data_IF_111952774869
#
_entry.id   IF_111952774869
#
_cell.length_a   1.000
_cell.length_b   1.000
_cell.length_c   1.000
_cell.angle_alpha   90.00
_cell.angle_beta   90.00
_cell.angle_gamma   90.00
#
_symmetry.space_group_name_H-M   'P 1'
#
loop_
_entity.id
_entity.type
_entity.pdbx_description
1 polymer ?
#
# COMPACT_ATOMS: atom_id res chain seq x y z
N UNK A 1 -11.32 7.88 7.86
CA UNK A 1 -10.99 7.31 9.26
C UNK A 1 -12.19 6.94 9.22
N UNK A 2 -12.28 5.81 10.43
CA UNK A 2 -13.01 4.62 10.48
C UNK A 2 -14.32 4.80 11.13
N UNK A 3 -14.77 6.48 11.29
CA UNK A 3 -15.85 7.31 12.39
C UNK A 3 -16.93 6.49 12.05
N UNK A 4 -17.70 5.96 10.20
CA UNK A 4 -18.38 5.69 9.49
C UNK A 4 -18.66 4.35 9.98
N UNK A 5 -17.67 3.35 10.37
CA UNK A 5 -17.62 1.84 9.80
C UNK A 5 -17.50 0.93 11.27
N UNK A 6 -16.97 1.70 12.03
CA UNK A 6 -16.34 0.94 13.21
C UNK A 6 -17.81 1.50 14.38
N UNK A 7 -17.70 1.02 15.93
CA UNK A 7 -18.63 0.75 16.59
C UNK A 7 -17.15 2.73 17.12
N UNK A 8 -18.38 3.50 17.50
CA UNK A 8 -17.63 4.86 18.56
C UNK A 8 -16.76 4.68 19.36
N UNK A 9 -17.01 3.72 20.69
CA UNK A 9 -15.57 3.25 21.09
C UNK A 9 -14.53 2.92 20.51
N UNK A 10 -14.64 2.10 19.80
CA UNK A 10 -13.43 1.59 18.70
C UNK A 10 -12.96 2.69 18.20
N UNK A 11 -13.59 3.34 17.06
CA UNK A 11 -12.75 4.82 16.90
C UNK A 11 -12.20 5.89 17.41
N UNK A 12 -12.97 6.03 19.13
CA UNK A 12 -12.31 6.81 20.00
C UNK A 12 -10.47 6.41 20.21
N UNK A 13 -10.29 4.68 20.26
CA UNK A 13 -9.12 4.16 20.35
C UNK A 13 -8.24 4.55 19.23
N UNK A 14 -8.84 4.39 17.81
CA UNK A 14 -8.33 4.56 16.78
C UNK A 14 -7.71 5.98 16.66
N UNK A 15 -8.29 7.02 17.21
CA UNK A 15 -7.59 7.92 17.36
C UNK A 15 -6.45 8.03 18.05
N UNK A 16 -6.37 7.61 19.47
CA UNK A 16 -5.45 7.15 20.29
C UNK A 16 -4.34 6.92 19.47
N UNK A 17 -4.41 5.72 19.02
CA UNK A 17 -3.20 5.00 17.85
C UNK A 17 -2.85 6.29 16.46
N UNK A 18 -3.60 6.92 16.24
CA UNK A 18 -3.54 7.66 15.04
C UNK A 18 -2.82 8.61 15.52
N UNK A 19 -2.71 9.40 16.60
CA UNK A 19 -2.16 10.81 17.22
C UNK A 19 -0.81 10.21 17.60
N UNK A 20 -0.58 8.54 18.26
CA UNK A 20 0.95 8.00 18.52
C UNK A 20 1.90 7.98 17.46
N UNK A 21 1.35 7.15 16.74
CA UNK A 21 1.63 6.15 15.06
C UNK A 21 1.69 7.54 13.77
N UNK A 22 0.78 8.31 13.86
CA UNK A 22 0.56 9.08 12.71
C UNK A 22 -0.34 7.81 11.96
N UNK A 23 -0.52 8.14 10.65
CA UNK A 23 -1.57 7.75 9.41
C UNK A 23 -0.97 6.40 9.11
N UNK A 24 0.17 5.97 9.62
CA UNK A 24 0.47 4.38 9.45
C UNK A 24 0.08 3.53 10.48
N UNK A 25 -0.58 4.31 11.30
CA UNK A 25 -1.39 2.92 12.37
C UNK A 25 -2.78 2.64 11.69
N UNK A 26 -3.10 3.57 10.70
CA UNK A 26 -4.13 3.59 10.12
C UNK A 26 -4.89 2.01 8.87
N UNK A 27 -3.17 1.39 8.87
CA UNK A 27 -3.74 0.58 7.55
C UNK A 27 -3.02 -1.03 9.24
N UNK A 28 -2.53 -0.42 10.00
CA UNK A 28 -2.57 -1.38 11.35
C UNK A 28 -4.03 -1.83 11.17
N UNK A 29 -4.79 -0.92 12.13
CA UNK A 29 -6.22 -1.20 12.50
C UNK A 29 -7.18 -1.65 11.05
N UNK A 30 -6.78 -1.76 9.85
CA UNK A 30 -7.44 -2.15 8.89
C UNK A 30 -6.89 -3.52 8.57
N UNK A 31 -5.97 -3.95 8.91
CA UNK A 31 -5.32 -5.40 8.96
C UNK A 31 -6.13 -6.11 9.99
N UNK A 32 -6.27 -5.16 11.10
CA UNK A 32 -6.83 -6.01 12.24
C UNK A 32 -8.40 -6.29 12.36
N UNK A 33 -8.79 -5.30 11.61
CA UNK A 33 -10.60 -5.77 11.30
C UNK A 33 -10.58 -7.12 10.49
N UNK A 34 -9.53 -7.02 9.46
CA UNK A 34 -9.56 -8.08 8.36
C UNK A 34 -9.34 -9.45 9.31
N UNK A 35 -7.84 -9.81 10.24
CA UNK A 35 -7.82 -10.56 10.93
C UNK A 35 -8.93 -10.77 12.05
N UNK A 36 -9.72 -9.93 13.04
CA UNK A 36 -10.77 -9.94 13.58
C UNK A 36 -11.81 -11.14 12.72
N UNK A 37 -12.29 -10.66 11.86
CA UNK A 37 -13.26 -11.41 11.18
C UNK A 37 -12.71 -12.64 10.20
N UNK A 38 -11.54 -12.92 10.33
CA UNK A 38 -10.43 -13.96 9.38
C UNK A 38 -12.12 -15.17 8.79
N UNK A 39 -12.16 -16.06 9.80
CA UNK A 39 -13.45 -17.03 10.19
C UNK A 39 -14.37 -16.48 9.33
N UNK A 40 -14.90 -15.42 9.07
CA UNK A 40 -15.85 -14.81 8.33
C UNK A 40 -15.92 -14.99 7.10
N UNK A 41 -14.72 -14.01 6.60
CA UNK A 41 -13.90 -14.21 5.10
C UNK A 41 -13.33 -15.57 4.88
N UNK A 42 -13.07 -16.36 5.57
CA UNK A 42 -12.83 -17.90 4.94
C UNK A 42 -14.24 -18.61 4.48
N UNK A 43 -15.55 -18.38 5.05
CA UNK A 43 -16.59 -18.99 4.90
C UNK A 43 -17.18 -18.19 3.61
N UNK A 44 -16.76 -17.29 3.28
CA UNK A 44 -17.36 -17.01 1.89
C UNK A 44 -17.31 -17.73 0.36
N UNK A 45 -18.11 -17.87 -0.47
CA UNK A 45 -17.40 -18.74 -1.55
C UNK A 45 -17.50 -17.68 -2.58
N UNK A 46 -18.50 -16.55 -2.30
CA UNK A 46 -18.24 -15.62 -3.66
C UNK A 46 -17.72 -14.59 -3.48
N UNK A 47 -17.47 -13.69 -4.12
CA UNK A 47 -16.96 -12.37 -4.34
C UNK A 47 -18.07 -11.49 -4.10
N UNK A 48 -19.38 -11.48 -4.35
CA UNK A 48 -20.27 -10.80 -3.79
C UNK A 48 -20.94 -11.09 -2.21
N UNK A 49 -20.68 -12.24 -1.66
CA UNK A 49 -20.80 -12.20 -0.22
C UNK A 49 -19.19 -11.96 0.57
N UNK A 50 -18.32 -11.92 0.21
CA UNK A 50 -17.34 -11.45 0.58
C UNK A 50 -17.57 -9.85 0.55
N UNK A 51 -18.05 -9.27 -0.11
CA UNK A 51 -18.10 -7.75 -0.24
C UNK A 51 -19.27 -7.22 1.02
N UNK A 52 -20.30 -7.97 0.91
CA UNK A 52 -21.36 -8.05 1.32
C UNK A 52 -20.84 -7.54 3.40
N UNK A 53 -20.14 -8.97 2.86
CA UNK A 53 -19.11 -8.99 4.71
C UNK A 53 -18.37 -8.11 4.71
N UNK A 54 -17.80 -7.48 3.94
CA UNK A 54 -16.83 -6.84 4.24
C UNK A 54 -17.27 -5.01 4.77
N UNK A 55 -18.38 -5.22 4.12
CA UNK A 55 -19.07 -3.58 4.56
C UNK A 55 -19.57 -3.78 5.61
N UNK A 56 -20.32 -5.00 6.45
CA UNK A 56 -20.75 -5.59 7.72
C UNK A 56 -19.44 -5.77 8.74
N UNK A 57 -18.43 -6.39 8.66
CA UNK A 57 -17.63 -6.94 9.48
C UNK A 57 -17.00 -6.19 10.75
N UNK A 58 -17.24 -4.25 10.03
CA UNK A 58 -16.34 -3.93 11.32
C UNK A 58 -17.39 -3.56 12.38
N UNK A 59 -18.39 -2.92 11.64
CA UNK A 59 -19.55 -3.24 12.93
C UNK A 59 -20.04 -4.13 14.04
N UNK A 60 -19.52 -5.12 13.49
CA UNK A 60 -19.53 -6.15 14.68
C UNK A 60 -18.03 -6.07 15.73
N UNK A 61 -17.49 -5.21 15.75
CA UNK A 61 -16.39 -5.50 16.63
C UNK A 61 -16.55 -4.54 18.12
N UNK A 62 -17.37 -5.34 19.01
CA UNK A 62 -17.44 -4.92 20.15
C UNK A 62 -16.87 -5.17 21.30
N UNK A 63 -15.93 -5.78 20.90
CA UNK A 63 -14.95 -6.01 22.19
C UNK A 63 -13.30 -5.83 21.75
N UNK A 64 -13.26 -4.04 22.20
CA UNK A 64 -12.21 -3.53 21.92
C UNK A 64 -11.06 -3.99 22.30
N UNK A 65 -10.90 -4.89 23.61
CA UNK A 65 -10.02 -4.86 24.56
C UNK A 65 -9.00 -5.87 23.38
N UNK A 66 -9.88 -7.06 23.23
CA UNK A 66 -9.27 -8.06 22.39
C UNK A 66 -8.57 -7.54 20.86
N UNK A 67 -9.88 -6.78 20.31
CA UNK A 67 -9.38 -5.68 19.30
C UNK A 67 -8.20 -5.34 19.31
N UNK A 68 -7.84 -4.76 19.95
CA UNK A 68 -6.41 -3.59 20.03
C UNK A 68 -5.09 -4.79 20.53
N UNK A 69 -5.73 -5.99 21.35
CA UNK A 69 -4.23 -6.64 21.70
C UNK A 69 -3.66 -7.11 20.59
N UNK A 70 -4.93 -7.46 19.12
CA UNK A 70 -4.65 -8.62 18.04
C UNK A 70 -3.82 -7.31 16.94
N UNK A 71 -4.60 -6.19 17.13
CA UNK A 71 -4.09 -5.23 16.58
C UNK A 71 -2.27 -4.76 16.47
N UNK A 72 -2.35 -4.90 17.83
CA UNK A 72 -0.85 -4.39 18.28
C UNK A 72 0.09 -6.14 18.57
N UNK A 73 -0.80 -7.20 18.12
CA UNK A 73 0.41 -8.42 18.40
C UNK A 73 0.82 -8.36 16.88
N UNK A 74 2.73 -8.03 16.83
CA UNK A 74 3.36 -8.00 15.56
C UNK A 74 3.47 -9.44 14.84
N UNK A 75 3.02 -10.57 15.57
CA UNK A 75 3.13 -11.64 15.27
C UNK A 75 1.77 -12.01 13.75
N UNK A 76 1.36 -11.31 14.00
CA UNK A 76 -0.02 -11.06 12.82
C UNK A 76 0.12 -9.78 12.27
N UNK A 77 0.21 -8.79 12.79
CA UNK A 77 -0.04 -7.18 11.36
C UNK A 77 1.26 -6.99 11.40
N UNK A 78 2.12 -7.68 11.57
CA UNK A 78 3.65 -7.34 11.32
C UNK A 78 4.40 -6.63 11.61
N UNK A 79 5.98 -5.98 11.31
CA UNK A 79 6.54 -4.90 11.99
C UNK A 79 6.11 -3.96 10.88
N UNK A 80 5.23 -2.75 11.50
CA UNK A 80 4.76 -1.82 10.80
C UNK A 80 6.29 -0.16 10.91
N UNK A 81 7.27 -0.79 11.65
CA UNK A 81 8.14 0.18 11.19
C UNK A 81 9.12 0.48 10.08
N UNK A 82 8.70 -0.48 9.41
CA UNK A 82 9.17 -0.71 7.73
C UNK A 82 8.03 0.36 6.59
N UNK A 83 6.93 0.66 7.20
CA UNK A 83 6.08 0.97 6.15
C UNK A 83 6.64 2.31 4.75
N UNK A 84 7.09 3.23 5.53
CA UNK A 84 7.78 4.60 4.86
C UNK A 84 8.83 3.53 3.93
N UNK A 85 9.98 2.70 3.93
CA UNK A 85 10.54 2.38 3.47
C UNK A 85 9.68 1.30 1.94
N UNK A 86 8.82 0.80 2.93
CA UNK A 86 7.52 0.62 1.51
C UNK A 86 6.88 1.05 0.74
N UNK A 87 6.55 2.23 0.94
CA UNK A 87 5.88 3.55 0.15
C UNK A 87 7.02 3.97 -0.57
N UNK A 88 8.39 4.38 -0.48
CA UNK A 88 9.20 4.59 -1.52
C UNK A 88 9.59 3.07 -2.20
N UNK A 89 9.55 2.31 -1.84
CA UNK A 89 9.80 0.82 -2.61
C UNK A 89 8.46 0.93 -3.64
N UNK A 90 7.41 1.08 -3.35
CA UNK A 90 6.17 1.36 -4.04
C UNK A 90 5.77 2.62 -5.01
N UNK A 91 6.77 3.69 -4.42
CA UNK A 91 6.59 4.81 -5.37
C UNK A 91 7.68 4.84 -6.51
N UNK A 92 8.61 4.12 -6.26
CA UNK A 92 9.78 3.86 -6.82
C UNK A 92 9.51 2.83 -8.23
N UNK A 93 8.50 1.70 -7.77
CA UNK A 93 8.28 1.05 -9.19
C UNK A 93 7.38 1.34 -10.18
N UNK A 94 6.43 2.56 -9.42
CA UNK A 94 5.28 3.30 -10.12
C UNK A 94 5.74 4.28 -11.21
N UNK A 95 7.01 5.02 -10.68
CA UNK A 95 7.90 5.82 -11.40
C UNK A 95 8.47 5.46 -12.81
N UNK A 96 9.22 3.96 -12.31
CA UNK A 96 9.54 3.02 -13.42
C UNK A 96 8.88 2.72 -14.24
N UNK A 97 7.50 2.23 -13.33
CA UNK A 97 6.57 1.70 -14.90
C UNK A 97 5.89 3.16 -16.05
N UNK A 98 5.87 4.26 -15.19
CA UNK A 98 5.21 5.70 -16.29
C UNK A 98 6.32 5.55 -17.07
N UNK A 99 7.41 5.74 -16.66
CA UNK A 99 8.17 5.73 -17.00
C UNK A 99 8.57 4.94 -18.37
N UNK A 100 8.72 3.52 -18.24
CA UNK A 100 8.77 2.48 -19.23
C UNK A 100 7.60 2.35 -20.53
N UNK A 101 6.35 2.79 -19.83
CA UNK A 101 5.62 3.01 -20.71
C UNK A 101 5.84 4.21 -21.45
N UNK A 102 5.90 5.09 -21.33
CA UNK A 102 6.09 6.76 -21.86
C UNK A 102 7.53 6.52 -22.94
N UNK A 103 7.76 5.51 -22.28
CA UNK A 103 8.85 5.24 -23.21
C UNK A 103 8.86 4.31 -24.79
N UNK A 104 8.10 3.15 -23.85
CA UNK A 104 7.61 2.41 -25.30
C UNK A 104 6.73 3.21 -25.98
N UNK A 105 5.98 4.34 -25.54
CA UNK A 105 5.32 4.90 -26.50
C UNK A 105 6.14 6.14 -27.58
N UNK A 106 6.80 6.56 -27.31
CA UNK A 106 8.13 7.12 -28.04
C UNK A 106 8.91 6.20 -28.69
N UNK A 107 9.00 4.97 -28.30
CA UNK A 107 9.81 4.05 -29.53
C UNK A 107 8.87 3.31 -30.61
N UNK A 108 8.04 3.09 -30.11
CA UNK A 108 6.50 2.68 -31.45
C UNK A 108 6.60 3.89 -32.15
N UNK A 109 6.27 5.39 -31.67
CA UNK A 109 6.23 6.66 -32.81
C UNK A 109 7.32 6.69 -33.44
N UNK A 110 8.53 6.12 -33.56
CA UNK A 110 10.28 6.00 -33.76
C UNK A 110 10.21 4.82 -34.66
N UNK A 111 9.60 4.20 -34.36
CA UNK A 111 9.80 2.76 -35.43
C UNK A 111 9.11 2.93 -36.74
N UNK A 112 8.09 4.25 -36.99
CA UNK A 112 7.34 4.30 -38.10
C UNK A 112 8.77 5.82 -38.49
N UNK A 113 9.47 6.20 -38.03
CA UNK A 113 10.55 6.66 -38.96
C UNK A 113 11.83 6.45 -38.78
N UNK A 114 12.15 5.74 -39.97
CA UNK A 114 13.73 5.54 -40.17
C UNK A 114 14.68 5.26 -38.80
N UNK A 115 14.92 4.33 -38.21
CA UNK A 115 16.69 3.81 -38.25
C UNK A 115 17.48 4.64 -37.55
N UNK A 116 17.76 6.02 -37.18
CA UNK A 116 19.03 6.53 -36.41
C UNK A 116 18.99 6.42 -34.93
N UNK A 117 17.74 6.34 -34.03
CA UNK A 117 17.49 6.66 -33.03
C UNK A 117 17.81 5.78 -31.82
N UNK A 118 18.53 4.79 -32.15
CA UNK A 118 18.36 3.66 -30.96
C UNK A 118 19.18 4.16 -30.05
N UNK A 119 20.63 4.44 -30.67
CA UNK A 119 21.73 4.85 -29.47
C UNK A 119 21.22 6.19 -28.50
N UNK A 120 20.46 6.91 -29.28
CA UNK A 120 20.58 8.24 -28.10
C UNK A 120 19.11 7.50 -26.77
N UNK A 121 18.48 6.91 -27.05
CA UNK A 121 16.85 6.17 -26.66
C UNK A 121 18.20 5.49 -25.47
N UNK A 122 18.69 4.49 -25.68
CA UNK A 122 19.93 3.40 -24.56
C UNK A 122 20.96 4.29 -23.95
N UNK A 123 21.16 6.22 -23.94
CA UNK A 123 22.07 6.64 -23.42
C UNK A 123 20.90 7.54 -22.49
N UNK A 124 19.86 7.59 -22.62
CA UNK A 124 18.58 8.28 -22.02
C UNK A 124 18.55 7.37 -21.09
N UNK A 125 18.33 6.14 -21.02
CA UNK A 125 17.85 4.85 -19.87
C UNK A 125 18.82 5.30 -19.01
N UNK A 126 20.27 4.90 -19.41
CA UNK A 126 21.68 5.13 -18.80
C UNK A 126 21.77 6.02 -18.05
N UNK A 127 21.34 7.03 -18.74
CA UNK A 127 21.01 8.54 -17.58
C UNK A 127 20.54 8.49 -16.82
N UNK A 128 19.12 8.23 -17.12
CA UNK A 128 17.73 8.21 -15.70
C UNK A 128 18.18 6.97 -14.95
N UNK A 129 18.88 5.95 -15.18
CA UNK A 129 19.16 4.71 -14.22
C UNK A 129 20.50 5.52 -13.37
N UNK A 130 21.54 6.16 -13.82
CA UNK A 130 22.19 6.52 -13.27
C UNK A 130 22.13 7.97 -12.42
N UNK A 131 21.18 8.59 -12.85
CA UNK A 131 20.54 9.84 -11.78
C UNK A 131 19.26 9.24 -10.39
N UNK A 132 18.76 8.38 -11.13
CA UNK A 132 18.12 7.04 -9.55
C UNK A 132 18.97 6.84 -9.05
N UNK A 133 19.95 6.11 -9.17
CA UNK A 133 21.65 5.60 -8.82
C UNK A 133 22.05 6.81 -7.56
N UNK A 134 22.26 8.01 -8.23
CA UNK A 134 22.86 8.85 -7.33
C UNK A 134 22.01 9.59 -6.22
N UNK A 135 20.75 9.75 -6.62
CA UNK A 135 20.04 9.52 -5.24
C UNK A 135 19.90 8.87 -4.42
N UNK A 136 20.24 7.63 -4.66
CA UNK A 136 20.78 6.29 -3.48
C UNK A 136 22.00 6.30 -2.34
N UNK A 137 23.02 7.55 -3.21
CA UNK A 137 24.18 8.23 -2.89
C UNK A 137 24.13 9.14 -1.51
N UNK A 138 22.98 9.73 -1.91
CA UNK A 138 22.90 11.23 -0.76
C UNK A 138 22.03 11.05 0.31
N UNK A 139 21.33 10.25 0.31
CA UNK A 139 20.34 9.30 1.47
C UNK A 139 21.10 8.73 2.36
N UNK A 140 22.39 8.60 2.47
CA UNK A 140 23.12 7.48 3.27
C UNK A 140 23.60 8.16 4.26
#
# INVERSE_FOLDING_TARGET
>A
MFVNVLPLEVVVRVFDVVLVEGMAGLIRVALAVLKYNEQGFLNCKNFEEMWEFMDKAPSLIFDVNSFFSLAFNRKIVGSFRNVNELRIKQKKKIDRKEFEDSFSFVMRRRKGIGGEGEGQAQKLYKRVEGSVGLVREVER
#
